data_IF_886082183709
#
_entry.id   IF_886082183709
#
_cell.length_a   1.000
_cell.length_b   1.000
_cell.length_c   1.000
_cell.angle_alpha   90.00
_cell.angle_beta   90.00
_cell.angle_gamma   90.00
#
_symmetry.space_group_name_H-M   'P 1'
#
loop_
_entity.id
_entity.type
_entity.pdbx_description
1 polymer ?
#
# COMPACT_ATOMS: atom_id res chain seq x y z
N UNK A 1 22.51 -7.01 13.14
CA UNK A 1 22.96 -6.24 12.08
C UNK A 1 21.69 -6.78 10.79
N UNK A 2 20.51 -6.25 11.30
CA UNK A 2 19.34 -6.24 10.30
C UNK A 2 19.51 -4.68 9.40
N UNK A 3 19.63 -4.72 7.98
CA UNK A 3 19.09 -3.58 7.32
C UNK A 3 17.51 -3.24 7.25
N UNK A 4 17.56 -1.98 7.65
CA UNK A 4 15.77 -2.39 7.28
C UNK A 4 15.65 -1.50 6.27
N UNK A 5 14.65 -2.28 5.18
CA UNK A 5 14.37 -2.38 4.01
C UNK A 5 14.09 -0.54 4.43
N UNK A 6 14.44 0.03 3.51
CA UNK A 6 13.57 1.53 3.09
C UNK A 6 12.31 1.30 2.11
N UNK A 7 11.41 1.75 2.68
CA UNK A 7 10.20 1.92 2.71
C UNK A 7 9.99 2.15 1.20
N UNK A 8 9.84 1.41 0.06
CA UNK A 8 9.06 1.21 -1.52
C UNK A 8 7.92 1.77 -1.29
N UNK A 9 7.47 2.83 -1.18
CA UNK A 9 6.34 3.52 -1.06
C UNK A 9 5.98 3.08 -3.15
N UNK A 10 4.84 2.50 -3.49
CA UNK A 10 4.55 2.22 -4.53
C UNK A 10 4.95 0.49 -5.29
N UNK A 11 4.00 -0.36 -4.21
CA UNK A 11 3.37 -1.18 -5.17
C UNK A 11 2.10 -1.78 -5.02
N UNK A 12 1.08 -0.99 -4.38
CA UNK A 12 -0.22 -1.43 -3.84
C UNK A 12 -1.56 -0.93 -4.84
N UNK A 13 -1.27 0.57 -5.47
CA UNK A 13 -2.17 1.02 -6.39
C UNK A 13 -2.33 0.74 -7.67
N UNK A 14 -1.26 0.06 -8.45
CA UNK A 14 -0.79 -0.24 -9.49
C UNK A 14 -1.54 -1.66 -10.04
N UNK A 15 -2.03 -2.43 -9.40
CA UNK A 15 -2.76 -3.87 -9.61
C UNK A 15 -4.11 -3.68 -10.39
N UNK A 16 -4.66 -2.50 -9.76
CA UNK A 16 -6.02 -2.49 -10.54
C UNK A 16 -6.52 -1.39 -11.36
N UNK A 17 -5.80 -0.81 -11.65
CA UNK A 17 -5.71 0.15 -12.98
C UNK A 17 -5.23 0.08 -14.10
N UNK A 18 -5.74 0.44 -14.78
CA UNK A 18 -5.39 0.29 -16.48
C UNK A 18 -3.97 0.96 -16.75
N UNK A 19 -3.80 0.73 -17.90
CA UNK A 19 -2.24 1.13 -18.10
C UNK A 19 -1.61 2.29 -18.50
N UNK A 20 -3.31 3.05 -19.17
CA UNK A 20 -2.97 4.54 -19.43
C UNK A 20 -3.00 5.53 -17.84
N UNK A 21 -4.44 5.04 -16.91
CA UNK A 21 -4.12 5.37 -15.92
C UNK A 21 -2.74 5.40 -14.57
N UNK A 22 -1.84 4.62 -15.25
CA UNK A 22 -0.54 4.37 -14.54
C UNK A 22 0.25 5.20 -14.98
N UNK A 23 0.03 4.99 -16.15
CA UNK A 23 1.06 5.87 -16.94
C UNK A 23 0.66 7.77 -16.33
N UNK A 24 -0.55 7.99 -16.40
CA UNK A 24 -0.68 9.10 -15.75
C UNK A 24 -0.12 9.45 -14.46
N UNK A 25 -0.18 8.83 -13.47
CA UNK A 25 -0.01 8.65 -12.41
C UNK A 25 1.46 9.06 -12.32
N UNK A 26 2.09 7.88 -12.67
CA UNK A 26 3.85 7.82 -12.91
C UNK A 26 4.32 9.26 -13.67
N UNK A 27 3.58 10.30 -14.63
CA UNK A 27 3.63 11.35 -15.08
C UNK A 27 3.45 12.24 -14.17
N UNK A 28 2.37 12.38 -13.43
CA UNK A 28 2.00 13.51 -12.79
C UNK A 28 2.47 13.70 -11.19
N UNK A 29 2.96 12.32 -10.99
CA UNK A 29 4.27 12.32 -9.94
C UNK A 29 5.83 12.69 -10.29
N UNK A 30 6.04 12.31 -11.18
CA UNK A 30 7.48 13.37 -11.59
C UNK A 30 7.20 14.46 -12.19
N UNK A 31 5.96 15.20 -12.73
CA UNK A 31 6.19 16.49 -12.92
C UNK A 31 5.82 17.34 -10.88
N UNK A 32 5.16 16.52 -10.09
CA UNK A 32 5.08 16.63 -9.19
C UNK A 32 6.84 16.98 -8.64
N UNK A 33 7.34 15.93 -8.22
CA UNK A 33 8.96 15.93 -7.77
C UNK A 33 9.81 16.81 -8.96
N UNK A 34 9.72 16.72 -9.73
CA UNK A 34 9.93 17.89 -10.99
C UNK A 34 9.93 19.35 -10.07
N UNK A 35 8.65 19.50 -9.85
CA UNK A 35 7.95 21.38 -9.36
C UNK A 35 8.81 21.48 -7.79
N UNK A 36 8.66 20.30 -7.18
CA UNK A 36 9.01 20.42 -5.83
C UNK A 36 11.09 20.54 -5.44
N UNK A 37 11.56 19.90 -6.20
CA UNK A 37 12.85 20.09 -6.69
C UNK A 37 13.27 21.78 -7.13
N UNK A 38 12.32 22.34 -8.13
CA UNK A 38 12.79 23.64 -8.84
C UNK A 38 12.38 24.27 -7.48
N UNK A 39 11.24 24.35 -6.58
CA UNK A 39 10.93 25.02 -5.53
C UNK A 39 12.19 25.20 -4.32
N UNK A 40 12.77 23.91 -4.21
CA UNK A 40 13.62 24.01 -3.41
C UNK A 40 15.06 24.81 -3.85
N UNK A 41 15.10 24.60 -5.16
CA UNK A 41 16.21 25.88 -5.34
C UNK A 41 15.98 26.82 -5.79
N UNK A 42 14.79 27.44 -5.83
CA UNK A 42 14.61 28.52 -5.68
C UNK A 42 14.47 29.32 -4.41
N UNK A 43 13.95 28.34 -3.62
CA UNK A 43 13.89 28.71 -2.12
C UNK A 43 15.49 29.10 -1.13
N UNK A 44 16.49 28.03 -1.90
CA UNK A 44 17.57 28.04 -1.36
C UNK A 44 18.46 29.38 -2.19
N UNK A 45 18.20 29.78 -2.84
CA UNK A 45 18.80 31.07 -3.60
C UNK A 45 18.23 32.50 -2.86
N UNK A 46 16.89 32.32 -2.92
CA UNK A 46 16.29 33.38 -2.08
C UNK A 46 17.18 33.25 -0.54
N UNK A 47 17.18 31.90 0.01
CA UNK A 47 17.58 32.12 1.63
C UNK A 47 19.45 32.49 1.45
N UNK A 48 20.15 32.19 0.60
CA UNK A 48 21.29 33.06 0.68
C UNK A 48 21.56 34.01 0.19
N UNK A 49 20.71 34.82 -0.52
CA UNK A 49 20.47 36.52 -0.82
C UNK A 49 20.00 36.80 0.40
N UNK A 50 19.01 36.63 1.45
CA UNK A 50 18.93 37.50 2.75
C UNK A 50 20.15 37.68 3.81
N UNK A 51 19.96 38.92 4.46
CA UNK A 51 21.13 38.58 5.40
C UNK A 51 20.67 39.15 6.74
N UNK A 52 20.88 37.84 7.26
CA UNK A 52 22.17 36.93 7.44
C UNK A 52 21.36 36.28 6.66
N UNK A 53 22.60 35.36 5.67
CA UNK A 53 22.03 34.20 4.69
C UNK A 53 21.54 33.31 5.78
N UNK A 54 20.40 32.46 5.27
CA UNK A 54 19.59 31.27 6.29
C UNK A 54 20.06 30.48 5.44
N UNK A 55 19.49 29.29 6.27
CA UNK A 55 19.66 27.86 5.97
C UNK A 55 19.37 27.54 5.02
N UNK A 56 20.38 26.29 3.86
CA UNK A 56 19.43 25.96 2.76
C UNK A 56 19.47 24.57 3.22
N UNK A 57 18.19 23.92 2.27
CA UNK A 57 18.06 22.29 2.34
C UNK A 57 18.55 21.64 1.26
N UNK A 58 19.26 20.22 1.20
CA UNK A 58 19.09 19.17 0.63
C UNK A 58 18.08 18.40 0.12
N UNK A 59 17.49 17.77 -1.18
CA UNK A 59 16.88 17.33 -1.47
C UNK A 59 16.39 15.90 -0.93
N UNK A 60 17.81 15.23 -0.60
CA UNK A 60 17.59 14.09 0.71
C UNK A 60 17.10 14.35 1.80
N UNK A 61 17.62 16.00 2.42
CA UNK A 61 16.48 16.55 3.79
C UNK A 61 14.83 16.14 3.52
N UNK A 62 14.48 16.75 2.42
CA UNK A 62 13.41 16.89 2.22
C UNK A 62 13.01 15.26 2.28
N UNK A 63 13.46 14.46 1.67
CA UNK A 63 12.71 13.32 1.81
C UNK A 63 12.79 12.48 3.86
N UNK A 64 13.43 13.07 4.25
CA UNK A 64 13.58 13.41 5.34
C UNK A 64 12.25 13.61 6.22
N UNK A 65 11.81 15.04 5.72
CA UNK A 65 10.43 15.55 6.42
C UNK A 65 9.16 15.15 6.01
N UNK A 66 9.14 13.73 6.76
CA UNK A 66 8.08 13.50 6.15
C UNK A 66 6.35 13.23 7.20
N UNK A 67 6.63 14.30 7.38
CA UNK A 67 5.11 15.01 8.42
C UNK A 67 4.96 16.42 7.91
N UNK A 68 4.17 16.72 8.45
CA UNK A 68 3.43 18.19 8.05
C UNK A 68 3.97 19.28 8.89
N UNK A 69 4.10 18.61 10.61
CA UNK A 69 4.93 19.98 10.98
C UNK A 69 6.67 20.08 10.34
N UNK A 70 6.95 19.05 10.20
CA UNK A 70 8.38 19.12 9.24
C UNK A 70 8.35 20.57 8.08
N UNK A 71 7.08 20.78 8.18
CA UNK A 71 7.20 21.51 6.65
C UNK A 71 7.33 23.51 7.46
N UNK A 72 6.89 23.22 8.63
CA UNK A 72 6.82 24.40 9.71
C UNK A 72 8.38 24.99 9.45
N UNK A 73 9.18 24.40 9.28
CA UNK A 73 10.62 24.70 8.93
C UNK A 73 10.72 26.21 8.09
N UNK A 74 9.75 25.69 7.02
CA UNK A 74 10.00 27.27 5.32
C UNK A 74 9.14 28.34 6.12
N UNK A 75 8.41 28.19 7.27
CA UNK A 75 7.95 29.35 8.19
C UNK A 75 8.71 30.45 8.92
N UNK A 76 9.09 31.81 7.94
CA UNK A 76 9.60 32.47 9.28
C UNK A 76 8.93 32.72 10.69
N UNK A 77 10.05 32.80 11.84
CA UNK A 77 10.01 33.75 13.08
C UNK A 77 8.84 32.62 14.23
N UNK A 78 8.80 31.02 14.07
CA UNK A 78 8.92 30.15 15.19
C UNK A 78 9.82 29.87 15.56
N UNK A 79 9.86 29.62 16.68
CA UNK A 79 10.44 28.71 17.86
C UNK A 79 10.87 27.43 17.05
N UNK A 80 12.27 27.20 17.12
CA UNK A 80 12.70 25.75 16.14
C UNK A 80 12.24 24.15 17.13
N UNK A 81 11.25 24.06 16.81
CA UNK A 81 10.66 23.24 17.65
C UNK A 81 11.22 21.76 17.61
N UNK A 82 12.36 21.82 16.04
CA UNK A 82 12.80 20.24 16.16
C UNK A 82 14.24 20.15 17.42
N UNK A 83 14.64 21.33 17.51
CA UNK A 83 15.60 21.26 18.88
C UNK A 83 15.31 20.52 20.16
N UNK A 84 13.87 20.69 20.59
CA UNK A 84 13.04 20.20 21.66
C UNK A 84 13.56 18.64 21.40
N UNK A 85 12.98 18.02 22.32
CA UNK A 85 13.93 16.43 22.13
C UNK A 85 12.46 15.90 21.68
N UNK A 86 11.63 15.75 22.02
CA UNK A 86 9.94 15.67 21.56
C UNK A 86 9.96 15.60 20.37
N UNK A 87 10.38 16.47 19.50
CA UNK A 87 10.59 16.99 17.98
C UNK A 87 11.44 15.74 17.16
N UNK A 88 13.05 15.67 17.77
CA UNK A 88 13.70 14.99 17.15
C UNK A 88 13.11 13.68 16.50
N UNK A 89 13.22 13.83 15.33
CA UNK A 89 13.03 12.30 14.57
C UNK A 89 13.70 10.84 15.04
N UNK A 90 13.18 10.07 15.61
CA UNK A 90 13.62 8.96 16.32
C UNK A 90 14.66 9.40 17.65
N UNK A 91 14.29 10.11 18.20
CA UNK A 91 14.46 10.86 19.88
C UNK A 91 14.18 10.17 20.45
N UNK A 92 14.67 10.00 21.99
CA UNK A 92 14.01 9.28 23.17
C UNK A 92 12.48 10.22 23.55
N UNK A 93 12.34 11.65 23.29
CA UNK A 93 11.22 12.09 23.27
C UNK A 93 10.06 12.13 22.54
N UNK A 94 10.64 11.71 21.07
CA UNK A 94 9.14 11.43 20.22
C UNK A 94 8.41 9.88 20.32
N UNK A 95 9.66 8.68 20.36
CA UNK A 95 9.86 7.66 20.90
C UNK A 95 8.48 7.29 22.29
N UNK A 96 8.68 8.09 23.39
CA UNK A 96 8.03 8.00 24.62
C UNK A 96 6.69 8.80 24.24
N UNK A 97 6.46 9.58 23.62
CA UNK A 97 5.41 10.07 22.81
C UNK A 97 4.45 9.58 22.04
N UNK A 98 5.13 8.42 21.32
CA UNK A 98 4.28 7.65 20.16
C UNK A 98 3.98 6.35 20.90
N UNK A 99 4.59 5.54 22.29
CA UNK A 99 4.44 4.87 22.89
C UNK A 99 3.37 5.39 23.99
N UNK A 100 3.59 6.49 24.57
CA UNK A 100 2.04 6.71 25.42
C UNK A 100 1.10 7.29 24.25
N UNK A 101 0.76 7.83 23.55
CA UNK A 101 -0.45 7.65 22.46
C UNK A 101 -0.71 5.94 22.03
N UNK A 102 0.02 5.24 21.55
CA UNK A 102 -0.23 3.74 21.41
C UNK A 102 -0.54 2.98 23.10
N UNK A 103 -0.32 3.81 24.31
CA UNK A 103 -0.90 3.51 25.50
C UNK A 103 -1.88 3.77 25.37
N UNK A 104 -2.76 5.05 25.29
CA UNK A 104 -3.98 5.60 25.54
C UNK A 104 -4.68 5.01 24.54
N UNK A 105 -4.36 4.68 23.36
CA UNK A 105 -4.96 4.15 22.33
C UNK A 105 -5.43 2.76 22.63
N UNK A 106 -4.52 2.12 23.31
CA UNK A 106 -4.94 0.31 23.34
C UNK A 106 -5.82 -0.28 24.25
N UNK A 107 -6.44 0.98 25.22
CA UNK A 107 -7.58 0.50 25.49
C UNK A 107 -8.78 0.56 24.65
N UNK A 108 -9.06 1.37 23.99
CA UNK A 108 -10.17 1.76 22.74
C UNK A 108 -9.80 0.41 21.47
N UNK A 109 -8.43 -0.21 21.39
CA UNK A 109 -8.34 -0.90 20.56
C UNK A 109 -8.69 -2.39 20.93
N UNK A 110 -8.68 -2.68 22.75
CA UNK A 110 -8.98 -3.90 22.61
C UNK A 110 -10.44 -4.33 23.16
N UNK A 111 -11.03 -2.64 22.99
CA UNK A 111 -13.20 -2.69 23.01
C UNK A 111 -13.06 -2.94 21.75
N UNK A 112 -12.44 -2.80 20.44
CA UNK A 112 -12.63 -2.79 19.23
C UNK A 112 -12.51 -3.99 18.60
N UNK A 113 -11.10 -4.80 19.05
CA UNK A 113 -10.59 -6.18 18.75
C UNK A 113 -12.06 -7.48 19.22
N UNK A 114 -12.76 -7.22 20.25
CA UNK A 114 -13.27 -7.53 21.44
C UNK A 114 -14.81 -8.06 20.14
N UNK A 115 -14.84 -6.77 19.57
CA UNK A 115 -16.18 -6.61 18.96
C UNK A 115 -15.66 -7.14 16.92
N UNK A 116 -14.81 -7.04 16.85
CA UNK A 116 -14.03 -7.46 15.92
C UNK A 116 -14.44 -9.30 15.43
N UNK A 117 -13.54 -9.65 16.79
CA UNK A 117 -13.66 -11.20 16.44
C UNK A 117 -14.44 -11.78 16.99
N UNK A 118 -15.67 -11.26 17.57
CA UNK A 118 -17.11 -12.02 17.37
C UNK A 118 -17.64 -11.78 16.44
N UNK A 119 -17.32 -10.93 15.24
CA UNK A 119 -17.81 -10.38 14.00
C UNK A 119 -17.34 -11.67 13.30
N UNK A 120 -15.96 -11.53 13.72
CA UNK A 120 -15.61 -12.80 12.76
C UNK A 120 -15.69 -13.75 13.04
N UNK A 121 -15.73 -14.23 14.14
CA UNK A 121 -16.16 -15.64 14.23
C UNK A 121 -17.56 -16.10 14.27
N UNK A 122 -18.72 -15.11 13.84
CA UNK A 122 -19.98 -15.01 13.46
C UNK A 122 -19.84 -15.09 12.28
N UNK A 123 -19.01 -14.78 10.81
CA UNK A 123 -19.13 -14.46 9.67
C UNK A 123 -18.33 -15.80 9.61
N UNK A 124 -17.38 -16.34 10.43
CA UNK A 124 -17.24 -17.62 10.02
C UNK A 124 -18.12 -19.02 9.81
N UNK A 125 -19.04 -18.57 10.83
CA UNK A 125 -19.97 -19.62 11.36
C UNK A 125 -21.34 -19.76 10.22
N UNK A 126 -21.48 -18.84 9.93
CA UNK A 126 -22.66 -17.92 8.91
C UNK A 126 -22.39 -18.69 7.44
N UNK A 127 -21.13 -18.20 6.71
CA UNK A 127 -20.47 -18.46 5.74
C UNK A 127 -20.76 -19.87 5.68
N UNK A 128 -20.36 -20.69 6.50
CA UNK A 128 -19.93 -22.36 6.48
C UNK A 128 -21.11 -23.30 6.94
N UNK A 129 -22.06 -22.16 7.11
CA UNK A 129 -23.82 -22.88 7.27
C UNK A 129 -24.33 -22.32 5.97
N UNK A 130 -24.17 -21.77 5.57
CA UNK A 130 -24.49 -20.57 4.00
C UNK A 130 -24.07 -22.10 2.79
N UNK A 131 -23.34 -21.65 2.76
CA UNK A 131 -22.16 -23.39 2.30
C UNK A 131 -22.77 -24.40 1.83
N UNK A 132 -22.93 -24.92 3.20
CA UNK A 132 -23.44 -25.88 3.24
C UNK A 132 -25.10 -26.02 3.05
N UNK A 133 -25.94 -25.06 3.65
CA UNK A 133 -27.33 -25.14 2.67
C UNK A 133 -27.24 -25.08 1.25
N UNK A 134 -26.13 -24.25 0.59
CA UNK A 134 -26.34 -23.86 -0.84
C UNK A 134 -25.80 -25.65 -1.27
N UNK A 135 -25.15 -25.88 -0.53
CA UNK A 135 -24.25 -27.93 -1.41
C UNK A 135 -25.58 -28.68 -1.48
N UNK A 136 -26.49 -28.55 -0.23
CA UNK A 136 -27.80 -29.40 -0.10
C UNK A 136 -28.84 -29.09 -1.23
N UNK A 137 -29.20 -27.72 -1.19
CA UNK A 137 -30.46 -27.21 -2.08
C UNK A 137 -30.01 -27.23 -3.56
N UNK A 138 -29.29 -27.42 -4.06
CA UNK A 138 -27.93 -27.45 -5.92
C UNK A 138 -28.53 -28.89 -6.08
N UNK A 139 -28.38 -29.87 -5.00
CA UNK A 139 -27.88 -31.00 -5.22
C UNK A 139 -29.33 -31.73 -5.15
N UNK A 140 -30.23 -31.25 -3.97
CA UNK A 140 -32.02 -32.06 -3.72
C UNK A 140 -32.78 -31.07 -4.57
N UNK A 141 -32.67 -30.25 -4.43
CA UNK A 141 -33.77 -29.21 -5.49
C UNK A 141 -33.28 -28.59 -6.97
N UNK A 142 -32.37 -28.31 -7.29
CA UNK A 142 -32.04 -27.95 -8.59
C UNK A 142 -31.33 -28.89 -9.34
N UNK A 143 -31.12 -30.34 -8.81
CA UNK A 143 -30.43 -31.14 -9.44
C UNK A 143 -29.62 -30.89 -10.27
N UNK A 144 -28.56 -30.19 -9.88
CA UNK A 144 -27.64 -29.59 -10.40
C UNK A 144 -25.92 -30.16 -9.19
N UNK A 145 -25.85 -31.89 -9.45
CA UNK A 145 -24.44 -31.90 -8.84
C UNK A 145 -23.32 -31.79 -9.37
N UNK A 146 -23.04 -30.93 -10.44
CA UNK A 146 -21.80 -30.61 -10.78
C UNK A 146 -21.64 -29.42 -10.15
N UNK A 147 -22.50 -28.25 -10.19
CA UNK A 147 -22.38 -26.97 -9.26
C UNK A 147 -22.78 -27.22 -7.78
N UNK A 148 -23.24 -28.10 -7.13
CA UNK A 148 -23.13 -28.32 -5.46
C UNK A 148 -21.52 -28.83 -5.71
N UNK A 149 -20.73 -29.66 -6.57
CA UNK A 149 -19.82 -29.96 -6.20
C UNK A 149 -18.47 -28.97 -6.48
N UNK A 150 -18.97 -27.56 -6.83
CA UNK A 150 -18.02 -26.49 -6.79
C UNK A 150 -18.29 -25.88 -5.97
N UNK A 151 -19.39 -25.65 -5.17
CA UNK A 151 -19.74 -25.20 -4.02
C UNK A 151 -19.07 -26.20 -2.61
N UNK A 152 -18.78 -27.00 -2.59
CA UNK A 152 -18.24 -27.99 -1.67
C UNK A 152 -16.81 -28.00 -1.79
N UNK A 153 -16.33 -27.97 -3.04
CA UNK A 153 -14.89 -27.55 -3.21
C UNK A 153 -14.44 -26.05 -2.51
N UNK A 154 -15.12 -25.23 -2.89
CA UNK A 154 -15.19 -23.90 -1.96
C UNK A 154 -15.46 -23.80 -0.97
N UNK A 155 -16.55 -24.57 -0.07
CA UNK A 155 -16.57 -24.84 1.49
C UNK A 155 -15.18 -25.60 1.95
N UNK A 156 -14.55 -26.26 1.49
CA UNK A 156 -13.63 -26.89 1.72
C UNK A 156 -11.78 -26.33 1.96
N UNK A 157 -12.12 -25.08 1.02
CA UNK A 157 -10.94 -24.26 0.94
C UNK A 157 -11.18 -23.15 2.09
N UNK A 158 -12.59 -22.87 2.21
CA UNK A 158 -13.06 -21.58 3.42
C UNK A 158 -12.53 -22.17 4.64
N UNK A 159 -13.29 -23.42 5.09
CA UNK A 159 -13.27 -24.12 6.10
C UNK A 159 -11.37 -24.69 6.81
N UNK A 160 -10.75 -24.92 5.33
CA UNK A 160 -9.22 -24.79 5.74
C UNK A 160 -8.99 -23.63 6.59
N UNK A 161 -9.16 -22.09 5.98
CA UNK A 161 -8.33 -20.90 6.34
C UNK A 161 -9.27 -20.76 8.02
N UNK A 162 -10.78 -21.08 8.17
CA UNK A 162 -11.34 -20.80 8.87
C UNK A 162 -10.67 -21.62 10.39
N UNK A 163 -10.36 -23.03 10.07
CA UNK A 163 -9.63 -23.88 10.88
C UNK A 163 -8.68 -23.33 11.68
N UNK A 164 -7.63 -22.25 10.57
CA UNK A 164 -6.70 -21.59 11.50
C UNK A 164 -6.85 -20.43 11.58
N UNK A 165 -8.04 -19.55 11.79
CA UNK A 165 -8.42 -18.87 12.24
C UNK A 165 -8.92 -18.97 13.56
N UNK A 166 -9.67 -19.58 13.66
CA UNK A 166 -10.53 -20.62 14.62
C UNK A 166 -9.51 -20.99 16.02
N UNK A 167 -8.39 -21.22 15.27
CA UNK A 167 -7.53 -22.09 16.27
C UNK A 167 -6.24 -20.59 16.77
N UNK A 168 -6.45 -19.40 16.13
CA UNK A 168 -5.68 -18.55 16.77
C UNK A 168 -6.22 -17.84 18.07
N UNK A 169 -7.86 -17.62 17.18
CA UNK A 169 -8.49 -16.73 18.23
C UNK A 169 -8.96 -17.49 19.66
N UNK A 170 -8.87 -18.86 19.47
CA UNK A 170 -8.64 -20.24 20.73
C UNK A 170 -7.46 -19.77 21.49
N UNK A 171 -6.43 -19.56 20.83
CA UNK A 171 -5.05 -19.30 21.43
C UNK A 171 -5.25 -17.98 22.16
N UNK A 172 -5.97 -16.66 21.52
CA UNK A 172 -6.52 -15.16 22.30
C UNK A 172 -7.13 -15.48 23.69
N UNK A 173 -7.84 -16.43 24.03
CA UNK A 173 -8.60 -16.66 24.92
C UNK A 173 -7.46 -17.65 26.20
N UNK A 174 -6.53 -17.86 26.22
CA UNK A 174 -5.41 -18.06 26.82
C UNK A 174 -4.74 -16.79 27.79
N UNK A 175 -4.74 -15.90 27.32
CA UNK A 175 -4.03 -14.23 27.43
C UNK A 175 -5.07 -14.37 28.75
N UNK A 176 -4.33 -14.06 29.48
CA UNK A 176 -5.07 -13.08 30.65
C UNK A 176 -5.49 -11.86 30.46
N UNK A 177 -7.00 -11.68 30.91
CA UNK A 177 -7.58 -10.38 30.93
C UNK A 177 -8.58 -9.86 29.73
N UNK A 178 -8.73 -11.13 28.91
CA UNK A 178 -9.48 -11.58 27.61
C UNK A 178 -10.66 -12.03 28.48
N UNK A 179 -12.05 -11.15 27.70
CA UNK A 179 -13.10 -11.14 27.77
C UNK A 179 -13.51 -12.57 27.59
N UNK A 180 -14.14 -13.41 28.35
CA UNK A 180 -15.33 -15.21 28.66
C UNK A 180 -15.87 -15.25 27.45
N UNK A 181 -16.67 -14.09 27.23
CA UNK A 181 -17.54 -13.84 26.21
C UNK A 181 -17.14 -13.57 24.69
N UNK A 182 -15.77 -13.54 24.39
CA UNK A 182 -15.04 -13.48 23.45
C UNK A 182 -15.38 -14.00 22.19
N UNK A 183 -15.67 -15.80 22.55
CA UNK A 183 -16.02 -16.55 21.63
C UNK A 183 -17.16 -17.09 20.76
N UNK A 184 -17.84 -15.76 21.77
CA UNK A 184 -19.93 -16.52 21.86
C UNK A 184 -20.46 -16.10 20.31
N UNK A 185 -20.83 -16.31 19.53
CA UNK A 185 -21.41 -16.01 18.43
C UNK A 185 -22.39 -15.27 18.70
N UNK A 186 -21.88 -13.99 17.76
CA UNK A 186 -23.45 -13.13 17.44
C UNK A 186 -24.61 -13.68 16.53
N UNK A 187 -24.86 -12.79 16.31
CA UNK A 187 -26.29 -12.86 14.96
C UNK A 187 -25.83 -12.10 14.24
N UNK A 188 -25.83 -12.29 12.50
CA UNK A 188 -25.43 -10.94 12.25
C UNK A 188 -26.74 -10.58 11.44
N UNK A 189 -26.74 -8.81 11.19
CA UNK A 189 -27.40 -8.32 10.52
C UNK A 189 -27.81 -8.43 9.03
N UNK A 190 -27.34 -8.97 8.24
CA UNK A 190 -27.33 -9.14 6.90
C UNK A 190 -27.83 -10.41 7.22
N UNK A 191 -28.78 -10.92 6.67
CA UNK A 191 -29.90 -12.10 6.47
C UNK A 191 -29.67 -12.23 5.16
N UNK A 192 -28.69 -12.19 4.46
CA UNK A 192 -28.59 -12.40 3.24
C UNK A 192 -28.33 -14.54 3.34
N UNK A 193 -27.21 -14.30 4.17
CA UNK A 193 -26.78 -15.81 4.38
C UNK A 193 -27.30 -16.90 5.21
N UNK A 194 -28.83 -15.78 6.12
CA UNK A 194 -29.82 -17.13 6.90
C UNK A 194 -30.54 -17.21 6.14
N UNK A 195 -31.24 -16.93 4.81
CA UNK A 195 -32.55 -16.70 3.59
C UNK A 195 -31.85 -18.07 3.21
N UNK A 196 -32.70 -18.62 2.89
CA UNK A 196 -33.39 -19.91 1.47
C UNK A 196 -32.69 -19.58 0.70
N UNK A 197 -31.62 -20.33 0.24
CA UNK A 197 -31.01 -20.58 -1.53
C UNK A 197 -32.21 -20.17 -2.16
N UNK A 198 -32.51 -19.47 -2.81
CA UNK A 198 -33.47 -18.99 -3.60
C UNK A 198 -32.97 -19.29 -5.44
N UNK A 199 -34.25 -20.43 -5.93
CA UNK A 199 -34.02 -21.20 -7.24
C UNK A 199 -33.86 -20.21 -8.28
N UNK A 200 -33.06 -19.55 -8.69
CA UNK A 200 -33.05 -18.61 -10.16
C UNK A 200 -33.27 -19.41 -10.68
N UNK A 201 -34.51 -19.77 -11.23
CA UNK A 201 -35.03 -20.15 -12.56
C UNK A 201 -34.17 -19.30 -13.35
N UNK A 202 -33.39 -19.70 -14.37
CA UNK A 202 -32.76 -19.24 -15.59
C UNK A 202 -33.24 -18.55 -16.98
N UNK A 203 -33.89 -17.48 -16.33
CA UNK A 203 -34.58 -16.63 -17.16
C UNK A 203 -33.53 -15.33 -17.07
N UNK A 204 -33.62 -15.82 -18.86
CA UNK A 204 -32.41 -14.64 -19.67
C UNK A 204 -31.87 -13.66 -19.30
N UNK A 205 -30.73 -13.33 -18.77
CA UNK A 205 -29.80 -12.26 -18.53
C UNK A 205 -29.72 -11.48 -20.01
N UNK A 206 -30.19 -10.48 -20.38
CA UNK A 206 -30.42 -9.56 -22.10
C UNK A 206 -28.77 -9.12 -22.06
N UNK A 207 -28.27 -9.81 -23.20
CA UNK A 207 -26.69 -9.84 -23.32
C UNK A 207 -26.23 -8.33 -23.06
N UNK A 208 -25.22 -7.95 -23.07
CA UNK A 208 -24.34 -6.37 -23.20
C UNK A 208 -24.65 -6.06 -24.11
N UNK A 209 -25.36 -5.27 -24.59
CA UNK A 209 -25.27 -4.46 -25.95
C UNK A 209 -24.00 -3.48 -25.64
N UNK A 210 -22.91 -4.05 -26.74
CA UNK A 210 -21.50 -3.07 -27.07
C UNK A 210 -22.23 -2.04 -27.60
N UNK A 211 -21.50 -0.60 -27.16
CA UNK A 211 -21.94 0.23 -27.73
C UNK A 211 -20.50 0.45 -28.74
N UNK A 212 -20.94 0.51 -30.17
CA UNK A 212 -20.04 0.64 -31.28
C UNK A 212 -18.92 1.82 -30.90
N UNK A 213 -17.76 1.56 -31.33
CA UNK A 213 -16.61 2.38 -31.36
C UNK A 213 -17.12 3.69 -32.43
N UNK A 214 -17.29 5.23 -31.81
CA UNK A 214 -17.08 5.93 -32.61
C UNK A 214 -15.46 6.81 -32.42
N UNK A 215 -14.97 7.05 -33.62
CA UNK A 215 -13.50 7.46 -34.00
C UNK A 215 -13.88 9.08 -33.13
N UNK A 216 -12.44 8.70 -32.39
CA UNK A 216 -12.50 10.30 -31.64
C UNK A 216 -10.91 10.74 -32.27
N UNK A 217 -11.15 11.54 -32.80
CA UNK A 217 -9.80 12.37 -33.77
C UNK A 217 -9.33 12.81 -32.95
N UNK A 218 -7.87 12.78 -31.77
CA UNK A 218 -7.28 13.90 -31.44
C UNK A 218 -5.94 13.49 -31.08
N UNK A 219 -5.52 12.78 -31.94
CA UNK A 219 -3.68 11.87 -31.72
C UNK A 219 -2.73 13.29 -32.39
N UNK A 220 -3.67 14.78 -32.70
CA UNK A 220 -2.12 15.59 -33.14
C UNK A 220 -1.45 16.51 -31.97
N UNK A 221 -1.82 16.77 -30.71
CA UNK A 221 -1.04 17.22 -29.76
C UNK A 221 0.24 16.30 -29.04
N UNK A 222 0.34 15.36 -29.50
CA UNK A 222 1.23 14.66 -28.63
C UNK A 222 2.90 14.30 -29.50
N UNK A 223 2.74 14.56 -30.35
CA UNK A 223 4.06 15.01 -31.36
C UNK A 223 5.30 16.00 -31.19
N UNK A 224 4.92 17.66 -30.39
CA UNK A 224 5.79 18.37 -29.97
C UNK A 224 6.50 18.58 -29.15
N UNK A 225 6.44 17.82 -28.25
CA UNK A 225 6.84 17.81 -26.69
C UNK A 225 8.42 16.88 -26.69
N UNK A 226 8.21 15.40 -27.75
CA UNK A 226 9.31 14.49 -27.60
C UNK A 226 10.45 14.73 -29.23
N UNK A 227 10.06 15.75 -29.07
CA UNK A 227 11.16 16.48 -30.28
C UNK A 227 11.80 17.32 -29.95
N UNK A 228 11.78 18.19 -28.56
CA UNK A 228 12.25 18.70 -28.24
C UNK A 228 13.61 18.44 -26.71
N UNK A 229 13.39 17.33 -26.47
CA UNK A 229 14.17 16.74 -25.62
C UNK A 229 15.25 15.80 -26.22
N UNK A 230 14.64 14.93 -27.02
CA UNK A 230 16.09 14.30 -28.19
C UNK A 230 17.16 14.98 -28.37
N UNK A 231 16.69 16.15 -28.78
CA UNK A 231 17.61 17.25 -29.79
C UNK A 231 18.48 17.60 -28.56
N UNK A 232 18.60 17.52 -27.72
CA UNK A 232 19.28 18.60 -26.46
C UNK A 232 20.37 17.57 -25.60
N UNK A 233 20.40 16.39 -26.02
CA UNK A 233 21.20 15.05 -25.65
C UNK A 233 22.21 14.36 -26.91
N UNK A 234 22.50 14.79 -27.77
CA UNK A 234 23.43 14.31 -28.68
C UNK A 234 24.40 14.98 -28.38
N UNK A 235 25.01 16.02 -27.91
CA UNK A 235 26.28 16.80 -28.14
C UNK A 235 26.99 16.58 -26.36
N UNK A 236 27.65 15.72 -26.77
CA UNK A 236 28.97 15.70 -25.92
C UNK A 236 29.27 14.41 -25.23
N UNK A 237 29.46 13.48 -25.56
CA UNK A 237 30.48 12.17 -25.23
C UNK A 237 31.50 11.84 -26.26
N UNK A 238 32.74 12.53 -26.57
CA UNK A 238 33.77 12.38 -27.30
C UNK A 238 35.02 11.40 -26.11
N UNK A 239 35.11 10.52 -26.09
CA UNK A 239 35.86 9.64 -25.20
C UNK A 239 37.27 9.50 -25.54
N UNK A 240 38.03 9.69 -24.86
CA UNK A 240 39.72 9.08 -25.39
C UNK A 240 40.15 7.72 -25.38
N UNK A 241 39.84 7.16 -26.32
CA UNK A 241 41.32 5.74 -25.29
C UNK A 241 42.11 5.65 -25.50
N UNK A 242 42.20 4.87 -24.15
CA UNK A 242 43.63 4.26 -24.27
C UNK A 242 43.30 2.84 -22.92
N UNK A 243 43.66 1.70 -22.83
CA UNK A 243 43.19 0.73 -21.97
C UNK A 243 43.64 -0.26 -21.90
N UNK A 244 45.66 -0.82 -21.75
CA UNK A 244 46.26 -1.33 -21.41
C UNK A 244 47.02 -1.54 -19.85
N UNK A 245 46.93 -0.37 -18.93
CA UNK A 245 47.37 -0.46 -17.90
C UNK A 245 46.29 -0.79 -16.81
N UNK A 246 45.13 -1.56 -17.07
CA UNK A 246 44.27 -2.28 -15.88
C UNK A 246 44.61 -3.76 -15.65
N UNK A 247 44.65 -4.70 -17.08
CA UNK A 247 45.01 -5.72 -17.36
C UNK A 247 46.29 -6.39 -15.66
N UNK A 248 47.01 -6.03 -16.06
CA UNK A 248 47.87 -6.58 -15.33
C UNK A 248 47.90 -6.31 -13.39
N UNK A 249 47.46 -5.54 -13.41
CA UNK A 249 47.03 -4.45 -11.65
C UNK A 249 45.90 -5.94 -10.90
N UNK A 250 45.26 -6.36 -11.95
CA UNK A 250 44.10 -7.43 -11.78
C UNK A 250 44.76 -8.93 -11.13
N UNK A 251 45.62 -9.63 -12.35
CA UNK A 251 46.57 -10.32 -12.11
C UNK A 251 47.80 -10.37 -10.38
N UNK A 252 48.50 -9.82 -10.62
CA UNK A 252 49.28 -9.02 -9.45
C UNK A 252 48.56 -9.46 -8.16
N UNK A 253 47.10 -8.92 -8.25
CA UNK A 253 46.18 -9.21 -6.55
C UNK A 253 45.79 -10.29 -6.54
N UNK A 254 45.58 -11.19 -7.26
CA UNK A 254 45.20 -12.57 -7.10
C UNK A 254 46.21 -13.69 -6.96
N UNK A 255 47.46 -13.19 -6.99
CA UNK A 255 48.72 -14.02 -6.88
C UNK A 255 49.12 -13.84 -5.22
N UNK A 256 48.94 -13.11 -4.98
CA UNK A 256 49.34 -12.19 -3.58
C UNK A 256 48.22 -12.75 -2.30
N UNK A 257 46.91 -13.29 -2.37
CA UNK A 257 46.27 -13.63 -1.68
C UNK A 257 45.91 -15.54 -1.41
N UNK A 258 46.73 -15.96 -1.86
CA UNK A 258 47.28 -17.85 -1.48
C UNK A 258 48.06 -17.94 -0.42
#
# INVERSE_FOLDING_TARGET
MRRRRSQRLVPFCLLDTDYKARAHIIKASQRRHKTIANRLDRYNAAALALSPPRRTFTKEDLTNLTFVADFDLLREGHVNIREQPWAQPGGPGRQAMDLNAKLLRAAEEIIRLDIEIRRLWTWMQDESEFLKKSEKHLREVDNNPSLAYQVRLLRLERERFDHGHRRRLLDLTKIPGVSPGLLTPGRSVDESRHQEPVSRSAGQAPAPTIPSEGEDEDEQEWHDVVVEENAATEAEEEAPEDNEEVGELIEAVIAVGG
#
